data_IF_781796375542
#
_entry.id   IF_781796375542
#
_cell.length_a   1.000
_cell.length_b   1.000
_cell.length_c   1.000
_cell.angle_alpha   90.00
_cell.angle_beta   90.00
_cell.angle_gamma   90.00
#
_symmetry.space_group_name_H-M   'P 1'
#
loop_
_entity.id
_entity.type
_entity.pdbx_description
1 polymer ?
#
# COMPACT_ATOMS: atom_id res chain seq x y z
N UNK A 1 29.98 1.55 -1.78
CA UNK A 1 29.36 2.03 -1.21
C UNK A 1 27.70 2.73 -1.32
N UNK A 2 27.35 3.02 -2.07
CA UNK A 2 26.59 3.23 -2.90
C UNK A 2 25.18 2.66 -2.06
N UNK A 3 25.27 1.29 -3.07
CA UNK A 3 24.10 0.50 -2.79
C UNK A 3 24.07 0.06 -1.24
N UNK A 4 25.09 0.24 0.19
CA UNK A 4 25.38 0.24 0.94
C UNK A 4 24.36 1.14 1.75
N UNK A 5 24.61 2.25 1.64
CA UNK A 5 23.98 3.60 1.64
C UNK A 5 22.39 3.45 1.71
N UNK A 6 21.80 2.91 0.25
CA UNK A 6 21.02 3.02 -0.08
C UNK A 6 19.96 1.87 0.37
N UNK A 7 20.44 0.68 0.49
CA UNK A 7 19.92 -0.31 1.60
C UNK A 7 19.65 0.06 3.24
N UNK A 8 20.70 0.88 3.68
CA UNK A 8 20.58 1.67 4.84
C UNK A 8 19.11 2.16 4.86
N UNK A 9 19.35 3.17 4.01
CA UNK A 9 18.17 4.27 4.20
C UNK A 9 16.68 3.90 3.59
N UNK A 10 16.75 2.88 3.04
CA UNK A 10 15.28 1.72 3.07
C UNK A 10 15.11 0.81 4.03
N UNK A 11 16.12 0.62 4.62
CA UNK A 11 15.76 -0.17 5.86
C UNK A 11 15.02 0.38 7.01
N UNK A 12 16.38 1.76 7.19
CA UNK A 12 15.38 2.83 8.26
C UNK A 12 14.58 3.51 8.06
N UNK A 13 13.66 3.62 6.85
CA UNK A 13 12.38 3.73 6.37
C UNK A 13 11.53 2.68 7.18
N UNK A 14 11.56 1.53 6.33
CA UNK A 14 10.87 0.23 6.98
C UNK A 14 10.96 0.22 8.30
N UNK A 15 11.47 0.45 9.34
CA UNK A 15 11.66 -0.03 10.82
C UNK A 15 11.31 1.13 11.37
N UNK A 16 11.31 2.23 10.81
CA UNK A 16 10.48 3.70 11.66
C UNK A 16 8.74 3.14 11.35
N UNK A 17 8.57 2.84 10.13
CA UNK A 17 7.11 2.73 9.60
C UNK A 17 7.09 1.90 10.60
N UNK A 18 7.35 0.61 10.48
CA UNK A 18 6.99 -0.48 11.31
C UNK A 18 6.84 -0.26 12.56
N UNK A 19 7.52 0.21 13.62
CA UNK A 19 7.67 0.76 14.77
C UNK A 19 6.10 1.78 14.94
N UNK A 20 6.10 2.67 14.04
CA UNK A 20 5.19 3.72 14.39
C UNK A 20 3.02 2.74 14.16
N UNK A 21 3.42 1.97 12.92
CA UNK A 21 2.34 0.73 13.03
C UNK A 21 2.07 0.32 14.16
N UNK A 22 3.12 -0.51 14.64
CA UNK A 22 3.09 -1.69 15.72
C UNK A 22 2.25 -1.05 16.90
N UNK A 23 2.35 0.20 16.55
CA UNK A 23 1.50 1.23 18.14
C UNK A 23 -0.14 1.17 18.16
N UNK A 24 -0.67 0.22 16.79
CA UNK A 24 -2.06 -0.02 16.07
C UNK A 24 -2.81 1.09 15.18
N UNK A 25 -3.32 1.00 14.96
CA UNK A 25 -4.36 1.63 13.83
C UNK A 25 -5.25 3.02 14.31
N UNK A 26 -5.03 4.29 13.94
CA UNK A 26 -5.50 5.12 14.10
C UNK A 26 -6.00 5.80 12.57
N UNK A 27 -7.38 5.63 12.90
CA UNK A 27 -8.33 6.34 12.24
C UNK A 27 -7.96 7.42 11.58
N UNK A 28 -6.57 8.44 11.08
CA UNK A 28 -6.49 9.81 11.20
C UNK A 28 -4.86 9.73 9.85
N UNK A 29 -5.54 10.98 9.47
CA UNK A 29 -4.39 11.38 8.50
C UNK A 29 -3.12 10.80 8.66
N UNK A 30 -2.41 10.84 9.61
CA UNK A 30 -0.97 10.50 9.82
C UNK A 30 -0.71 8.82 9.47
N UNK A 31 -1.50 7.95 10.07
CA UNK A 31 -1.79 6.79 9.41
C UNK A 31 -1.79 6.54 8.56
N UNK A 32 -2.96 7.73 7.78
CA UNK A 32 -3.01 7.02 5.99
C UNK A 32 -1.51 7.47 5.38
N UNK A 33 -0.82 8.42 6.16
CA UNK A 33 0.51 8.90 5.63
C UNK A 33 1.31 7.80 5.72
N UNK A 34 1.75 7.26 6.90
CA UNK A 34 2.28 5.82 7.19
C UNK A 34 2.14 4.69 5.86
N UNK A 35 1.03 5.01 5.89
CA UNK A 35 0.26 3.81 4.95
C UNK A 35 0.94 4.27 2.91
N UNK A 36 0.58 5.47 2.93
CA UNK A 36 1.24 5.79 1.70
C UNK A 36 2.83 5.82 1.75
N UNK A 37 3.37 6.05 2.75
CA UNK A 37 5.04 6.08 2.80
C UNK A 37 5.64 4.32 2.54
N UNK A 38 4.76 3.60 3.15
CA UNK A 38 5.10 2.15 3.41
C UNK A 38 5.60 1.57 2.21
N UNK A 39 3.76 1.93 1.11
CA UNK A 39 4.05 1.99 -0.14
C UNK A 39 5.09 2.02 -1.17
N UNK A 40 5.86 3.53 -1.07
CA UNK A 40 6.54 4.11 -1.52
C UNK A 40 7.83 3.46 -1.06
N UNK A 41 8.13 3.20 -0.11
CA UNK A 41 9.28 2.79 0.96
C UNK A 41 9.23 1.07 0.04
N UNK A 42 8.34 0.33 -0.16
CA UNK A 42 8.22 -0.64 -0.58
C UNK A 42 8.81 -1.02 -1.60
N UNK A 43 7.92 0.15 -2.81
CA UNK A 43 8.45 -0.06 -4.19
C UNK A 43 10.04 0.60 -4.28
N UNK A 44 10.73 1.34 -3.80
CA UNK A 44 12.25 1.77 -3.45
C UNK A 44 12.93 0.41 -3.02
N UNK A 45 12.68 -0.78 -2.62
CA UNK A 45 13.22 -1.99 -2.05
C UNK A 45 12.88 -2.81 -3.39
N UNK A 46 11.77 -2.45 -3.84
CA UNK A 46 11.48 -3.63 -5.24
C UNK A 46 12.80 -3.39 -6.17
N UNK A 47 12.96 -2.10 -6.46
CA UNK A 47 13.44 -1.09 -7.41
C UNK A 47 14.99 -1.16 -7.41
N UNK A 48 15.30 -1.13 -5.73
CA UNK A 48 16.67 -1.68 -5.39
C UNK A 48 17.38 -3.13 -5.53
N UNK A 49 16.12 -4.18 -5.12
CA UNK A 49 16.47 -5.47 -5.43
C UNK A 49 17.02 -5.68 -6.96
N UNK A 50 16.33 -5.00 -7.61
CA UNK A 50 16.89 -5.17 -9.57
C UNK A 50 18.78 -4.68 -9.32
N UNK A 51 19.16 -3.96 -8.33
CA UNK A 51 20.34 -3.76 -8.60
C UNK A 51 20.97 -4.77 -8.16
N UNK A 52 20.95 -5.46 -7.22
CA UNK A 52 21.53 -6.13 -6.40
C UNK A 52 21.28 -8.07 -6.59
N UNK A 53 20.69 -8.24 -7.65
CA UNK A 53 20.64 -9.38 -8.28
C UNK A 53 21.47 -10.05 -8.21
N UNK A 54 23.09 -9.84 -8.53
CA UNK A 54 23.90 -10.60 -8.68
C UNK A 54 24.69 -11.00 -7.03
N UNK A 55 24.49 -10.45 -6.36
CA UNK A 55 24.42 -10.94 -5.29
C UNK A 55 23.53 -12.60 -4.44
N UNK A 56 22.94 -12.97 -5.29
CA UNK A 56 21.85 -13.98 -5.75
C UNK A 56 23.03 -15.49 -5.24
N UNK A 57 23.58 -14.94 -6.34
CA UNK A 57 24.68 -15.98 -6.61
C UNK A 57 25.68 -16.37 -5.47
N UNK A 58 25.46 -15.34 -4.55
CA UNK A 58 26.95 -15.83 -3.34
C UNK A 58 25.49 -15.52 -2.18
N UNK A 59 24.18 -15.45 -1.82
CA UNK A 59 23.40 -15.27 -0.91
C UNK A 59 22.03 -16.11 -1.42
N UNK A 60 22.02 -17.07 -1.83
CA UNK A 60 20.81 -17.56 -2.50
C UNK A 60 19.62 -17.11 -1.60
N UNK A 61 19.56 -17.31 -0.31
CA UNK A 61 18.34 -17.20 0.47
C UNK A 61 17.97 -15.28 0.87
N UNK A 62 18.57 -14.79 -0.16
CA UNK A 62 18.11 -13.43 -0.75
C UNK A 62 16.91 -13.30 -1.49
N UNK A 63 17.10 -14.39 -2.50
CA UNK A 63 16.12 -14.81 -3.52
C UNK A 63 15.14 -15.53 -3.11
N UNK A 64 14.98 -16.52 -2.53
CA UNK A 64 14.27 -16.84 -1.51
C UNK A 64 13.09 -15.97 -0.89
N UNK A 65 13.48 -15.68 -0.15
CA UNK A 65 13.02 -14.41 0.21
C UNK A 65 12.15 -13.54 -0.32
N UNK A 66 13.09 -12.84 -1.25
CA UNK A 66 12.19 -11.80 -2.34
C UNK A 66 10.93 -12.90 -3.28
N UNK A 67 10.99 -13.88 -3.45
CA UNK A 67 10.01 -15.03 -4.07
C UNK A 67 8.51 -15.10 -3.08
N UNK A 68 9.14 -15.05 -1.74
CA UNK A 68 7.75 -15.26 -1.01
C UNK A 68 7.24 -14.13 -0.68
N UNK A 69 7.57 -13.00 -0.86
CA UNK A 69 7.04 -11.78 -1.11
C UNK A 69 6.87 -10.85 -2.25
N UNK A 70 6.66 -11.79 -3.12
CA UNK A 70 6.34 -10.98 -4.81
C UNK A 70 5.43 -10.42 -4.98
N UNK A 71 4.17 -11.41 -4.56
CA UNK A 71 3.20 -10.45 -4.92
C UNK A 71 2.36 -9.57 -3.87
N UNK A 72 3.31 -9.67 -2.79
CA UNK A 72 3.05 -8.60 -1.57
C UNK A 72 3.86 -6.94 -2.41
N UNK A 73 5.14 -7.53 -3.05
CA UNK A 73 5.83 -6.15 -3.63
C UNK A 73 4.99 -6.08 -5.44
N UNK A 74 4.20 -6.47 -5.79
CA UNK A 74 3.79 -6.35 -6.77
C UNK A 74 2.22 -5.26 -6.35
N UNK A 75 1.79 -5.89 -5.46
CA UNK A 75 0.68 -5.43 -4.83
C UNK A 75 0.72 -3.74 -4.13
N UNK A 76 2.08 -3.92 -3.58
CA UNK A 76 2.52 -2.11 -2.86
C UNK A 76 2.91 -1.32 -4.59
N UNK A 77 3.31 -1.93 -5.38
CA UNK A 77 3.62 -1.08 -6.48
C UNK A 77 2.78 -0.58 -7.30
N UNK A 78 1.37 -1.53 -7.31
CA UNK A 78 -0.30 -1.15 -7.78
C UNK A 78 -0.63 0.30 -6.99
N UNK A 79 -0.32 -0.18 -5.67
CA UNK A 79 -1.19 1.03 -5.06
C UNK A 79 -0.21 2.53 -5.23
N UNK A 80 1.00 1.92 -4.96
CA UNK A 80 1.88 4.03 -5.39
C UNK A 80 1.32 3.76 -6.68
N UNK A 81 1.28 3.18 -7.69
CA UNK A 81 0.98 4.06 -9.29
C UNK A 81 -0.64 4.03 -9.39
N UNK A 82 -1.22 3.82 -8.66
CA UNK A 82 -2.67 4.28 -8.46
C UNK A 82 -3.41 5.39 -7.65
N UNK A 83 -2.39 5.20 -6.70
CA UNK A 83 -3.04 6.09 -5.41
C UNK A 83 -2.36 6.67 -4.95
N UNK A 84 -0.65 6.27 -4.84
CA UNK A 84 0.07 7.17 -3.82
C UNK A 84 1.05 8.31 -5.11
N UNK A 85 1.37 7.76 -5.83
CA UNK A 85 2.53 8.33 -6.79
C UNK A 85 1.72 9.21 -8.10
N UNK A 86 0.66 8.85 -7.83
CA UNK A 86 -0.44 9.13 -9.31
C UNK A 86 -1.67 9.35 -8.84
N UNK A 87 -2.68 9.90 -8.31
CA UNK A 87 -4.23 9.79 -7.90
C UNK A 87 -4.86 9.60 -9.41
N UNK A 88 -4.79 8.79 -9.94
CA UNK A 88 -5.89 8.22 -11.33
C UNK A 88 -7.01 8.68 -11.78
N UNK A 89 -7.23 9.67 -12.45
CA UNK A 89 -8.60 10.02 -12.73
C UNK A 89 -9.66 9.10 -12.45
N UNK A 90 -9.45 7.77 -13.13
CA UNK A 90 -10.12 6.66 -13.33
C UNK A 90 -10.48 5.97 -12.22
N UNK A 91 -9.62 6.35 -10.97
CA UNK A 91 -10.00 5.57 -9.69
C UNK A 91 -10.63 6.25 -8.72
N UNK A 92 -11.02 7.77 -9.08
CA UNK A 92 -11.42 8.47 -8.04
C UNK A 92 -12.96 8.37 -8.63
N UNK A 93 -13.26 8.20 -10.20
CA UNK A 93 -14.73 8.32 -11.15
C UNK A 93 -15.10 6.95 -10.31
N UNK A 94 -13.88 5.96 -10.34
CA UNK A 94 -14.41 4.24 -9.39
C UNK A 94 -15.21 4.93 -7.73
N UNK A 95 -14.29 5.26 -7.41
CA UNK A 95 -14.73 5.56 -5.76
C UNK A 95 -15.65 6.37 -5.69
N UNK A 96 -16.26 7.35 -6.93
CA UNK A 96 -17.35 7.90 -6.97
C UNK A 96 -18.88 6.93 -6.79
N UNK A 97 -18.38 6.37 -7.78
CA UNK A 97 -19.51 5.08 -8.27
C UNK A 97 -19.97 4.37 -7.28
N UNK A 98 -18.84 3.64 -6.31
CA UNK A 98 -18.71 2.87 -5.51
C UNK A 98 -19.38 3.11 -4.10
N UNK A 99 -19.14 4.97 -3.65
CA UNK A 99 -19.42 5.35 -2.74
C UNK A 99 -20.43 6.42 -3.31
N UNK A 100 -21.28 6.60 -3.82
CA UNK A 100 -22.12 7.88 -4.00
C UNK A 100 -21.89 9.48 -3.32
N UNK A 101 -22.27 8.57 -1.86
CA UNK A 101 -22.00 9.83 -1.21
C UNK A 101 -21.20 10.32 -0.61
N UNK A 102 -20.02 10.34 -0.97
CA UNK A 102 -18.55 11.12 -1.34
C UNK A 102 -18.50 12.27 -1.71
N UNK A 103 -20.22 12.39 -2.10
CA UNK A 103 -20.43 13.93 -2.91
C UNK A 103 -21.12 15.01 -2.18
N UNK A 104 -21.79 14.12 -1.27
CA UNK A 104 -22.22 15.00 0.18
C UNK A 104 -21.56 15.42 1.09
N UNK A 105 -19.99 15.42 1.71
CA UNK A 105 -19.37 15.58 2.39
C UNK A 105 -18.34 16.27 1.24
N UNK A 106 -18.47 17.22 0.27
CA UNK A 106 -17.37 18.02 -0.26
C UNK A 106 -17.88 19.59 0.54
N UNK A 107 -18.98 19.71 0.89
CA UNK A 107 -18.72 21.02 1.67
C UNK A 107 -17.78 20.97 2.58
N UNK A 108 -17.22 19.73 3.44
CA UNK A 108 -16.39 19.64 4.62
C UNK A 108 -15.23 19.24 4.35
N UNK A 109 -14.90 20.05 3.12
CA UNK A 109 -13.60 19.55 2.66
C UNK A 109 -12.13 19.66 3.63
N UNK A 110 -12.43 20.93 4.46
CA UNK A 110 -11.77 21.43 5.15
C UNK A 110 -11.35 20.40 6.89
N UNK A 111 -12.61 19.74 6.86
CA UNK A 111 -12.67 18.81 8.32
C UNK A 111 -11.33 17.76 8.37
N UNK A 112 -10.38 17.51 9.29
CA UNK A 112 -9.86 16.43 9.03
C UNK A 112 -10.00 15.24 8.89
N UNK A 113 -11.28 14.68 9.48
CA UNK A 113 -11.94 13.57 9.67
C UNK A 113 -12.55 13.28 8.15
N UNK A 114 -13.06 14.12 7.57
CA UNK A 114 -13.41 14.27 6.17
C UNK A 114 -12.18 13.99 4.86
N UNK A 115 -10.99 14.39 5.34
CA UNK A 115 -9.93 14.10 4.92
C UNK A 115 -9.34 12.82 4.54
N UNK A 116 -9.35 12.26 6.44
CA UNK A 116 -9.47 11.01 6.19
C UNK A 116 -9.91 10.21 5.37
N UNK A 117 -11.16 9.90 5.77
CA UNK A 117 -12.32 9.60 4.88
C UNK A 117 -12.57 9.33 3.46
N UNK A 118 -11.80 10.77 2.80
CA UNK A 118 -11.46 10.90 1.41
C UNK A 118 -10.07 9.95 1.10
N UNK A 119 -9.14 9.97 2.09
CA UNK A 119 -7.88 8.91 1.50
C UNK A 119 -8.42 7.82 1.98
N UNK A 120 -9.22 7.27 2.76
CA UNK A 120 -9.23 5.81 3.01
C UNK A 120 -10.36 5.36 1.98
N UNK A 121 -11.60 5.63 0.96
CA UNK A 121 -12.46 5.24 0.27
C UNK A 121 -11.62 5.13 -0.99
N UNK A 122 -10.76 6.13 -1.42
CA UNK A 122 -9.60 6.37 -2.45
C UNK A 122 -8.86 4.90 -2.70
N UNK A 123 -8.14 4.86 -1.37
CA UNK A 123 -7.39 3.78 -0.97
C UNK A 123 -8.31 2.32 -1.29
N UNK A 124 -9.14 2.01 -0.74
CA UNK A 124 -10.14 0.76 -0.17
C UNK A 124 -10.64 0.75 -1.92
N UNK A 125 -10.51 1.29 -3.02
CA UNK A 125 -11.14 1.35 -4.29
C UNK A 125 -9.79 0.95 -5.16
N UNK A 126 -8.73 1.78 -4.56
CA UNK A 126 -7.50 0.88 -5.35
C UNK A 126 -7.11 -0.22 -4.68
N UNK A 127 -7.61 -1.00 -3.14
CA UNK A 127 -7.39 -2.06 -2.91
C UNK A 127 -8.07 -3.48 -3.60
N UNK A 128 -9.36 -3.07 -3.72
CA UNK A 128 -10.54 -3.67 -4.21
C UNK A 128 -10.36 -3.86 -5.94
N UNK A 129 -9.88 -2.84 -7.11
CA UNK A 129 -9.43 -2.78 -7.81
C UNK A 129 -8.47 -3.38 -8.43
N UNK A 130 -7.39 -4.40 -7.59
CA UNK A 130 -6.14 -5.32 -7.69
C UNK A 130 -6.53 -6.44 -7.95
N UNK A 131 -7.40 -7.09 -9.17
CA UNK A 131 -7.98 -8.05 -9.56
C UNK A 131 -7.90 -8.67 -10.65
N UNK A 132 -6.96 -9.98 -10.82
CA UNK A 132 -7.18 -10.95 -11.90
C UNK A 132 -7.78 -11.03 -12.94
N UNK A 133 -7.68 -11.78 -13.80
CA UNK A 133 -8.53 -11.40 -15.07
C UNK A 133 -9.94 -11.84 -14.89
N UNK A 134 -10.35 -13.17 -14.39
CA UNK A 134 -11.22 -14.07 -13.56
C UNK A 134 -11.88 -13.28 -12.67
N UNK A 135 -11.76 -12.13 -12.20
CA UNK A 135 -12.21 -11.59 -11.06
C UNK A 135 -11.75 -11.19 -10.40
N UNK A 136 -11.39 -12.45 -9.69
CA UNK A 136 -10.17 -12.01 -8.22
C UNK A 136 -9.93 -11.55 -7.71
N UNK A 137 -9.66 -11.22 -6.38
CA UNK A 137 -8.41 -10.33 -5.91
C UNK A 137 -7.41 -11.38 -6.01
N UNK A 138 -6.27 -10.10 -6.47
CA UNK A 138 -4.82 -11.26 -6.86
C UNK A 138 -4.00 -11.42 -5.24
N UNK A 139 -4.63 -10.71 -4.09
CA UNK A 139 -3.05 -10.95 -2.93
C UNK A 139 -4.68 -11.53 -1.77
N UNK A 140 -5.90 -11.15 -1.63
CA UNK A 140 -6.68 -11.66 -0.62
C UNK A 140 -7.84 -12.80 -1.55
N UNK A 141 -7.99 -13.70 -0.81
CA UNK A 141 -8.66 -14.87 -0.95
C UNK A 141 -10.30 -14.58 -1.48
N UNK A 142 -11.06 -13.46 -0.40
CA UNK A 142 -11.84 -12.93 -0.44
C UNK A 142 -12.41 -12.43 -1.98
N UNK A 143 -13.59 -12.57 -2.50
CA UNK A 143 -14.29 -12.28 -3.90
C UNK A 143 -14.76 -10.77 -4.00
N UNK A 144 -15.38 -10.62 -3.03
CA UNK A 144 -15.85 -8.93 -2.46
C UNK A 144 -14.62 -7.68 -2.08
N UNK A 145 -15.47 -7.30 -2.05
CA UNK A 145 -15.32 -5.70 -1.17
C UNK A 145 -14.31 -5.85 -0.02
N UNK A 146 -13.73 -5.10 0.37
CA UNK A 146 -13.15 -5.40 1.57
C UNK A 146 -14.30 -4.46 2.36
N UNK A 147 -14.44 -4.76 3.24
CA UNK A 147 -15.38 -3.93 3.98
C UNK A 147 -14.71 -3.59 5.08
N UNK A 148 -14.94 -2.55 5.02
CA UNK A 148 -14.33 -1.78 6.62
C UNK A 148 -15.38 -2.27 7.96
N UNK A 149 -14.38 -2.30 8.64
CA UNK A 149 -13.33 -1.91 9.51
C UNK A 149 -12.54 -3.41 9.09
N UNK A 150 -13.33 -4.61 9.49
CA UNK A 150 -12.38 -5.76 9.54
C UNK A 150 -11.81 -6.12 8.43
N UNK A 151 -12.17 -5.77 6.79
CA UNK A 151 -11.08 -6.05 6.07
C UNK A 151 -9.72 -4.71 5.68
N UNK A 152 -10.10 -3.82 7.22
CA UNK A 152 -8.76 -3.11 6.67
C UNK A 152 -7.54 -3.46 7.52
N UNK A 153 -8.25 -4.12 9.07
CA UNK A 153 -7.17 -4.60 9.59
C UNK A 153 -6.23 -5.92 8.91
N UNK A 154 -7.13 -6.64 8.13
CA UNK A 154 -6.12 -7.78 6.79
C UNK A 154 -5.09 -6.69 6.26
N UNK A 155 -5.48 -5.36 5.61
CA UNK A 155 -4.94 -5.01 4.68
C UNK A 155 -3.39 -3.92 6.00
N UNK A 156 -3.83 -4.04 6.85
CA UNK A 156 -2.78 -3.72 7.60
C UNK A 156 -1.92 -4.90 8.57
N UNK A 157 -2.51 -5.94 8.67
CA UNK A 157 -1.46 -7.35 8.94
C UNK A 157 -0.52 -7.83 7.67
N UNK A 158 -1.22 -7.21 6.03
CA UNK A 158 -0.33 -7.01 5.32
C UNK A 158 0.74 -6.25 5.33
N UNK A 159 0.52 -5.08 5.61
CA UNK A 159 1.98 -4.14 5.25
C UNK A 159 2.69 -4.73 6.98
N UNK A 160 2.47 -5.56 7.68
CA UNK A 160 3.58 -5.35 9.04
C UNK A 160 4.34 -6.85 8.99
N UNK A 161 3.58 -7.52 6.99
CA UNK A 161 4.72 -8.80 6.81
C UNK A 161 5.64 -8.74 5.89
#
# INVERSE_FOLDING_TARGET
MENFIKANLIRSDLVEIDRQLSGGFRHDMSTMLLVKQASLTITNLVDFELTIRLLYKKHPQLSEKYKDNAKNYDFSKYLRNKFVGHIKPELITKAIEWKPELRYSLNSVDDPKMMYVFNLFVLETAINSYVAQDGNHKVFESETDLVYPPDFERFLMYLET
#
